data_IF_675442486192
#
_entry.id   IF_675442486192
#
_cell.length_a   1.000
_cell.length_b   1.000
_cell.length_c   1.000
_cell.angle_alpha   90.00
_cell.angle_beta   90.00
_cell.angle_gamma   90.00
#
_symmetry.space_group_name_H-M   'P 1'
#
loop_
_entity.id
_entity.type
_entity.pdbx_description
1 polymer ?
#
# COMPACT_ATOMS: atom_id res chain seq x y z
N UNK A 1 17.73 2.91 18.95
CA UNK A 1 16.66 3.25 18.56
C UNK A 1 16.43 3.93 17.31
N UNK A 2 16.39 2.84 16.41
CA UNK A 2 16.19 3.32 15.01
C UNK A 2 14.77 4.67 14.42
N UNK A 3 14.84 5.81 14.26
CA UNK A 3 13.38 6.52 14.51
C UNK A 3 13.50 5.93 13.12
N UNK A 4 11.73 5.13 12.29
CA UNK A 4 11.58 5.24 11.28
C UNK A 4 11.08 6.96 11.05
N UNK A 5 11.49 7.33 9.65
CA UNK A 5 11.18 8.34 9.18
C UNK A 5 9.70 8.55 8.67
N UNK A 6 8.65 9.70 9.22
CA UNK A 6 7.29 9.19 8.70
C UNK A 6 6.63 10.62 7.48
N UNK A 7 6.11 10.25 6.79
CA UNK A 7 5.36 10.97 5.82
C UNK A 7 4.93 12.39 6.74
N UNK A 8 5.39 13.80 6.33
CA UNK A 8 4.51 14.96 7.04
C UNK A 8 2.80 14.75 7.16
N UNK A 9 2.28 14.79 7.87
CA UNK A 9 0.84 15.04 8.40
C UNK A 9 0.52 15.85 7.38
N UNK A 10 1.14 16.92 7.29
CA UNK A 10 0.72 18.18 6.70
C UNK A 10 0.54 18.18 5.21
N UNK A 11 1.32 17.40 4.43
CA UNK A 11 1.47 16.86 3.27
C UNK A 11 0.45 16.39 2.50
N UNK A 12 -0.87 16.23 1.90
CA UNK A 12 -1.60 15.66 1.29
C UNK A 12 -1.04 13.94 0.56
N UNK A 13 -1.97 13.14 0.85
CA UNK A 13 -1.15 11.93 0.53
C UNK A 13 -1.58 11.64 -0.59
N UNK A 14 -0.68 11.09 -1.27
CA UNK A 14 -0.57 10.80 -2.96
C UNK A 14 -2.02 10.25 -3.70
N UNK A 15 -2.50 11.26 -4.55
CA UNK A 15 -3.72 10.44 -5.49
C UNK A 15 -3.49 9.45 -6.31
N UNK A 16 -4.67 8.99 -6.23
CA UNK A 16 -5.29 7.45 -7.18
C UNK A 16 -5.13 7.26 -8.39
N UNK A 17 -5.33 8.40 -8.97
CA UNK A 17 -5.50 8.69 -10.64
C UNK A 17 -3.88 7.85 -11.41
N UNK A 18 -3.72 7.01 -12.41
CA UNK A 18 -3.14 6.56 -12.90
C UNK A 18 -1.64 6.19 -11.84
N UNK A 19 -2.13 5.31 -10.89
CA UNK A 19 -1.44 4.30 -10.32
C UNK A 19 -2.06 3.08 -10.68
N UNK A 20 -0.64 2.57 -11.00
CA UNK A 20 -0.59 1.45 -11.38
C UNK A 20 -0.09 0.35 -10.25
N UNK A 21 -0.44 -0.84 -9.85
CA UNK A 21 0.61 -1.47 -8.56
C UNK A 21 1.10 -2.61 -9.45
N UNK A 22 2.40 -2.41 -9.22
CA UNK A 22 3.45 -3.51 -9.99
C UNK A 22 4.50 -4.25 -9.17
N UNK A 23 4.08 -5.40 -8.53
CA UNK A 23 4.71 -6.42 -8.11
C UNK A 23 5.74 -6.75 -9.04
N UNK A 24 7.37 -7.20 -8.69
CA UNK A 24 8.34 -7.41 -9.27
C UNK A 24 8.39 -9.07 -8.96
N UNK A 25 8.56 -9.50 -10.07
CA UNK A 25 8.51 -11.19 -10.34
C UNK A 25 9.80 -11.64 -8.86
N UNK A 26 8.72 -12.31 -8.70
CA UNK A 26 9.58 -13.28 -7.27
C UNK A 26 9.78 -14.47 -7.54
N UNK A 27 9.86 -15.26 -9.27
CA UNK A 27 9.75 -16.06 -9.53
C UNK A 27 11.18 -16.65 -10.66
N UNK A 28 11.68 -17.12 -10.65
CA UNK A 28 12.47 -17.49 -11.67
C UNK A 28 12.58 -18.83 -12.07
N UNK A 29 12.32 -18.51 -13.67
CA UNK A 29 11.73 -19.89 -14.65
C UNK A 29 12.82 -20.12 -15.18
N UNK A 30 13.53 -21.42 -15.14
CA UNK A 30 14.15 -22.19 -16.18
C UNK A 30 13.80 -23.16 -18.10
N UNK A 31 14.32 -22.39 -18.45
CA UNK A 31 14.10 -23.37 -19.89
C UNK A 31 14.63 -24.73 -19.29
N UNK A 32 14.12 -25.56 -20.39
CA UNK A 32 15.13 -27.33 -20.60
C UNK A 32 15.17 -27.23 -21.99
N UNK A 33 16.48 -27.90 -22.12
CA UNK A 33 16.71 -28.15 -23.40
C UNK A 33 15.66 -29.81 -23.48
N UNK A 34 15.21 -30.24 -23.15
CA UNK A 34 13.85 -31.06 -23.33
C UNK A 34 12.65 -30.96 -22.24
N UNK A 35 11.81 -30.84 -22.23
CA UNK A 35 10.42 -31.00 -21.46
C UNK A 35 10.11 -29.70 -20.71
N UNK A 36 9.24 -29.75 -19.42
CA UNK A 36 8.67 -28.11 -19.05
C UNK A 36 9.78 -27.45 -18.37
N UNK A 37 9.64 -26.40 -18.52
CA UNK A 37 10.54 -25.92 -17.81
C UNK A 37 9.70 -25.64 -16.46
N UNK A 38 11.39 -25.35 -15.37
CA UNK A 38 11.33 -25.21 -14.01
C UNK A 38 11.05 -23.89 -13.16
N UNK A 39 10.17 -23.92 -12.47
CA UNK A 39 9.76 -22.51 -12.12
C UNK A 39 10.49 -22.71 -10.56
N UNK A 40 10.86 -21.55 -9.86
CA UNK A 40 10.96 -21.68 -8.19
C UNK A 40 10.72 -20.29 -7.51
N UNK A 41 10.64 -20.38 -6.62
CA UNK A 41 10.30 -18.82 -5.96
C UNK A 41 11.52 -18.70 -5.46
N UNK A 42 12.37 -17.23 -6.29
CA UNK A 42 13.33 -16.76 -5.32
C UNK A 42 13.16 -15.94 -4.04
N UNK A 43 12.24 -15.59 -4.02
CA UNK A 43 12.00 -14.16 -2.96
C UNK A 43 10.71 -14.39 -2.15
N UNK A 44 10.64 -14.78 -0.93
CA UNK A 44 9.71 -14.74 -0.10
C UNK A 44 8.94 -13.00 -0.12
N UNK A 45 9.68 -11.75 0.14
CA UNK A 45 9.47 -10.58 0.23
C UNK A 45 9.66 -9.99 -1.43
N UNK A 46 8.95 -9.24 -2.13
CA UNK A 46 9.52 -9.11 -3.13
C UNK A 46 8.88 -7.28 -3.16
N UNK A 47 9.77 -6.20 -3.44
CA UNK A 47 9.56 -4.90 -3.36
C UNK A 47 8.30 -4.34 -4.26
N UNK A 48 7.73 -4.11 -3.92
CA UNK A 48 6.39 -3.51 -5.10
C UNK A 48 6.96 -1.85 -5.42
N UNK A 49 6.74 -1.92 -6.69
CA UNK A 49 6.52 -0.66 -7.38
C UNK A 49 5.31 0.35 -7.97
N UNK A 50 5.15 1.48 -6.77
CA UNK A 50 4.29 1.94 -6.87
C UNK A 50 4.22 3.44 -7.23
N UNK A 51 3.71 3.76 -8.91
CA UNK A 51 3.88 4.94 -9.05
C UNK A 51 2.80 6.19 -8.49
N UNK A 52 3.08 6.96 -7.62
CA UNK A 52 2.44 8.28 -7.21
C UNK A 52 2.48 9.28 -7.57
N UNK A 53 1.24 10.45 -7.30
CA UNK A 53 1.19 11.85 -7.71
C UNK A 53 0.60 12.10 -6.65
N UNK A 54 1.43 13.14 -6.45
CA UNK A 54 0.75 14.24 -5.67
C UNK A 54 0.47 15.74 -6.34
N UNK A 55 -0.45 16.01 -5.77
CA UNK A 55 -0.95 17.78 -5.85
C UNK A 55 -0.08 18.56 -4.73
N UNK A 56 0.40 19.63 -5.10
CA UNK A 56 1.34 20.50 -3.67
C UNK A 56 0.73 22.20 -4.87
N UNK A 57 0.49 22.71 -3.41
CA UNK A 57 0.59 24.32 -3.46
C UNK A 57 1.82 24.23 -3.46
N UNK A 58 2.66 25.78 -3.42
CA UNK A 58 3.65 26.28 -3.14
C UNK A 58 4.24 25.86 -1.84
N UNK A 59 3.62 26.34 -0.80
CA UNK A 59 3.97 26.04 0.28
C UNK A 59 4.11 24.72 0.96
N UNK A 60 3.54 23.79 0.15
CA UNK A 60 3.44 22.33 0.12
C UNK A 60 4.85 21.45 -0.82
N UNK A 61 4.81 22.15 -1.63
CA UNK A 61 6.18 21.69 -2.73
C UNK A 61 7.31 22.25 -1.75
N UNK A 62 7.23 23.37 -1.42
CA UNK A 62 8.40 23.78 -0.47
C UNK A 62 8.78 23.13 0.22
N UNK A 63 7.59 22.66 1.38
CA UNK A 63 8.20 21.73 2.59
C UNK A 63 8.31 20.33 1.69
N UNK A 64 7.90 19.57 0.95
CA UNK A 64 8.46 18.67 0.59
C UNK A 64 9.37 18.37 -0.61
N UNK A 65 9.89 19.51 -1.25
CA UNK A 65 11.94 19.51 -1.02
C UNK A 65 12.49 19.52 -0.23
N UNK A 66 12.22 20.18 0.74
CA UNK A 66 13.19 20.26 2.12
C UNK A 66 13.08 18.97 3.27
N UNK A 67 11.65 18.82 3.00
CA UNK A 67 11.60 16.91 3.84
C UNK A 67 12.41 15.80 3.02
N UNK A 68 12.21 15.89 1.86
CA UNK A 68 13.06 14.62 0.73
C UNK A 68 14.40 14.81 1.12
N UNK A 69 14.96 16.35 1.10
CA UNK A 69 16.48 16.82 1.14
C UNK A 69 16.89 16.27 2.39
N UNK A 70 16.52 16.60 3.46
CA UNK A 70 16.80 16.86 4.91
C UNK A 70 16.29 15.82 5.28
N UNK A 71 15.47 14.92 5.54
CA UNK A 71 14.91 14.01 6.19
C UNK A 71 15.00 12.69 5.33
N UNK A 72 14.78 12.70 4.55
CA UNK A 72 14.92 11.13 3.31
C UNK A 72 16.57 10.84 2.67
N UNK A 73 16.78 11.87 2.97
CA UNK A 73 18.12 11.84 2.25
C UNK A 73 18.52 11.87 1.16
N UNK A 74 17.58 12.82 0.26
CA UNK A 74 17.40 13.05 -1.49
C UNK A 74 16.73 11.36 -1.83
N UNK A 75 15.81 11.00 -0.51
CA UNK A 75 14.75 9.59 -1.83
C UNK A 75 16.36 8.56 -0.77
N UNK A 76 17.30 7.99 -0.74
CA UNK A 76 17.96 7.12 0.20
C UNK A 76 17.29 6.47 1.41
N UNK A 77 16.76 7.20 1.93
CA UNK A 77 15.74 6.72 3.33
C UNK A 77 14.59 6.23 3.03
N UNK A 78 14.39 5.25 4.28
CA UNK A 78 13.02 4.05 4.05
C UNK A 78 12.41 5.30 5.03
N UNK A 79 10.52 5.40 5.12
CA UNK A 79 9.93 5.94 5.50
C UNK A 79 8.19 5.38 5.53
N UNK A 80 7.24 5.48 6.67
CA UNK A 80 6.70 5.40 7.03
C UNK A 80 5.45 6.31 6.25
N UNK A 81 4.49 5.35 5.10
CA UNK A 81 3.41 6.54 4.63
C UNK A 81 1.83 5.39 4.23
N UNK A 82 0.84 6.44 4.54
CA UNK A 82 -0.15 5.57 3.94
C UNK A 82 -0.67 5.78 2.78
N UNK A 83 -1.01 4.53 1.80
CA UNK A 83 -1.13 4.48 0.52
C UNK A 83 -2.20 3.65 0.53
N UNK A 84 -3.17 3.59 -0.45
CA UNK A 84 -4.32 2.24 -1.06
C UNK A 84 -3.42 1.25 -1.76
N UNK A 85 -4.14 0.49 -1.10
CA UNK A 85 -3.62 -0.92 -1.02
C UNK A 85 -4.88 -2.03 -1.57
N UNK A 86 -4.59 -3.12 -1.92
CA UNK A 86 -5.15 -4.19 -1.78
C UNK A 86 -6.55 -4.44 -0.47
N UNK A 87 -6.15 -3.89 0.56
CA UNK A 87 -6.91 -4.12 2.16
C UNK A 87 -6.89 -2.45 2.47
N UNK A 88 -7.51 -1.67 1.35
CA UNK A 88 -8.11 -0.58 1.93
C UNK A 88 -6.41 0.58 2.21
N UNK A 89 -6.69 1.34 2.95
CA UNK A 89 -5.64 2.76 3.28
C UNK A 89 -4.71 1.87 4.34
N UNK A 90 -3.55 1.73 4.35
CA UNK A 90 -3.07 1.05 5.03
C UNK A 90 -1.74 1.90 5.12
N UNK A 91 -0.77 1.84 6.41
CA UNK A 91 0.58 2.01 6.80
C UNK A 91 1.59 1.02 5.46
N UNK A 92 2.72 1.95 4.58
CA UNK A 92 4.00 1.58 4.09
C UNK A 92 4.96 1.67 4.70
N UNK A 93 5.79 1.13 4.40
CA UNK A 93 7.33 1.58 4.49
C UNK A 93 7.78 1.47 3.19
N UNK A 94 8.20 2.89 2.23
CA UNK A 94 8.72 3.22 1.30
C UNK A 94 10.00 3.43 1.45
N UNK A 95 10.50 3.54 0.18
CA UNK A 95 11.37 4.55 -0.39
C UNK A 95 10.92 5.17 -1.60
N UNK A 96 12.11 5.63 -2.03
CA UNK A 96 12.09 6.98 -3.69
C UNK A 96 12.80 6.02 -4.32
N UNK A 97 12.24 5.47 -5.31
CA UNK A 97 12.97 4.91 -6.63
C UNK A 97 13.41 5.72 -7.74
N UNK A 98 14.76 6.31 -7.80
CA UNK A 98 15.48 6.99 -8.52
C UNK A 98 15.16 6.60 -9.86
N UNK A 99 14.36 6.56 -10.27
CA UNK A 99 14.21 5.74 -12.34
C UNK A 99 15.12 6.65 -12.66
N UNK A 100 16.28 5.99 -13.54
CA UNK A 100 16.92 6.79 -14.25
C UNK A 100 17.92 8.55 -13.80
N UNK A 101 17.87 8.23 -12.43
CA UNK A 101 18.67 8.88 -11.45
C UNK A 101 17.46 10.07 -10.83
N UNK A 102 16.50 10.37 -11.17
CA UNK A 102 15.46 11.22 -11.32
C UNK A 102 14.32 10.61 -9.94
N UNK A 103 14.53 10.69 -8.70
CA UNK A 103 13.96 10.11 -7.60
C UNK A 103 12.10 11.21 -7.43
N UNK A 104 11.74 12.33 -8.46
CA UNK A 104 10.85 12.70 -8.80
C UNK A 104 10.63 13.39 -10.10
N UNK A 105 9.86 13.74 -10.22
CA UNK A 105 9.55 14.57 -11.31
C UNK A 105 8.39 16.08 -10.86
N UNK A 106 8.65 17.14 -11.11
CA UNK A 106 7.40 18.22 -10.49
C UNK A 106 7.41 18.90 -11.75
N UNK A 107 6.08 18.97 -11.83
CA UNK A 107 5.20 20.14 -13.18
C UNK A 107 4.66 20.78 -12.86
N UNK A 108 4.73 22.46 -13.18
CA UNK A 108 3.67 23.13 -12.71
C UNK A 108 2.24 23.17 -13.49
N UNK A 109 1.60 23.34 -13.02
CA UNK A 109 -0.06 23.45 -13.49
C UNK A 109 -0.89 24.52 -13.40
N UNK A 110 -1.64 24.40 -14.04
CA UNK A 110 -2.82 26.30 -13.58
C UNK A 110 -3.52 25.81 -12.56
N UNK A 111 -3.52 27.59 -11.94
CA UNK A 111 -3.83 27.57 -10.21
C UNK A 111 -2.70 27.57 -9.61
N UNK A 112 -1.26 27.14 -9.90
CA UNK A 112 -0.43 27.32 -8.79
C UNK A 112 -0.38 26.36 -7.88
N UNK A 113 -0.26 24.99 -8.43
CA UNK A 113 -0.26 23.67 -8.08
C UNK A 113 0.80 23.15 -9.06
N UNK A 114 1.64 22.36 -8.15
CA UNK A 114 2.63 21.55 -8.64
C UNK A 114 2.08 20.12 -8.54
N UNK A 115 2.39 19.33 -9.98
CA UNK A 115 2.24 17.98 -9.88
C UNK A 115 3.10 17.68 -9.75
N UNK A 116 3.61 16.74 -8.52
CA UNK A 116 5.27 15.88 -7.96
C UNK A 116 4.48 14.31 -8.73
N UNK A 117 5.34 13.73 -8.67
CA UNK A 117 5.14 12.00 -9.30
C UNK A 117 6.49 11.80 -9.21
N UNK A 118 6.08 10.38 -8.15
CA UNK A 118 7.24 9.30 -8.37
C UNK A 118 7.16 8.13 -8.28
N UNK A 119 7.88 6.74 -8.10
CA UNK A 119 7.51 5.94 -8.04
C UNK A 119 8.41 5.14 -6.40
N UNK A 120 7.61 4.31 -5.90
CA UNK A 120 7.86 4.04 -4.92
C UNK A 120 8.48 2.63 -4.55
N UNK A 121 9.38 2.77 -3.79
CA UNK A 121 9.50 1.34 -3.52
C UNK A 121 9.25 0.78 -2.43
N UNK A 122 8.06 -0.30 -2.08
CA UNK A 122 7.69 -0.38 -1.33
C UNK A 122 8.02 -2.12 -0.27
N UNK A 123 8.62 -2.13 0.50
CA UNK A 123 9.76 -3.23 1.11
C UNK A 123 8.54 -4.41 1.66
N UNK A 124 7.52 -4.08 1.97
CA UNK A 124 6.52 -5.10 2.77
C UNK A 124 4.99 -4.51 2.35
N UNK A 125 4.39 -4.87 1.98
CA UNK A 125 2.58 -4.87 1.96
C UNK A 125 1.92 -5.50 2.72
N UNK A 126 0.89 -4.69 3.23
CA UNK A 126 0.04 -5.15 4.14
C UNK A 126 -0.73 -6.29 3.20
N UNK A 127 -1.38 -7.37 3.66
CA UNK A 127 -2.04 -7.96 2.82
C UNK A 127 -2.83 -9.06 3.69
N UNK A 128 -3.99 -9.52 3.34
CA UNK A 128 -4.32 -10.04 4.39
C UNK A 128 -3.77 -11.61 5.02
N UNK A 129 -4.07 -11.70 5.78
CA UNK A 129 -3.21 -13.43 6.53
C UNK A 129 -4.16 -14.28 6.00
N UNK A 130 -3.37 -15.59 6.06
CA UNK A 130 -3.93 -17.20 5.82
C UNK A 130 -5.24 -17.27 6.51
N UNK A 131 -5.44 -17.10 7.97
CA UNK A 131 -6.72 -17.38 8.18
C UNK A 131 -7.94 -15.94 7.67
N UNK A 132 -7.54 -15.05 7.29
CA UNK A 132 -8.52 -14.50 6.56
C UNK A 132 -8.76 -15.02 5.26
N UNK A 133 -7.90 -14.57 4.81
CA UNK A 133 -8.07 -15.76 3.71
C UNK A 133 -8.45 -16.97 2.91
N UNK A 134 -8.30 -17.55 4.19
CA UNK A 134 -8.85 -19.17 4.26
C UNK A 134 -10.96 -19.14 4.29
N UNK A 135 -11.07 -17.91 5.60
CA UNK A 135 -12.28 -17.62 5.49
C UNK A 135 -13.06 -16.71 4.20
N UNK A 136 -11.92 -16.03 3.46
CA UNK A 136 -12.82 -15.23 2.27
C UNK A 136 -12.76 -16.26 0.83
N UNK A 137 -12.25 -17.26 0.95
CA UNK A 137 -11.92 -18.55 -0.14
C UNK A 137 -13.18 -19.40 -0.06
N UNK A 138 -13.89 -19.50 1.30
CA UNK A 138 -15.09 -20.36 1.31
C UNK A 138 -16.39 -19.67 1.70
N UNK A 139 -16.17 -18.63 2.67
CA UNK A 139 -17.31 -18.27 2.28
C UNK A 139 -17.97 -17.00 1.56
N UNK A 140 -18.88 -16.89 1.29
CA UNK A 140 -19.91 -15.94 0.64
C UNK A 140 -20.24 -14.42 1.86
N UNK A 141 -19.26 -13.37 1.34
CA UNK A 141 -18.90 -12.38 2.32
C UNK A 141 -19.82 -11.82 2.57
N UNK A 142 -20.78 -11.63 1.81
CA UNK A 142 -22.35 -10.74 1.87
C UNK A 142 -22.91 -11.38 2.36
N UNK A 143 -23.41 -13.18 2.56
CA UNK A 143 -24.08 -13.47 3.42
C UNK A 143 -23.80 -14.17 4.66
N UNK A 144 -22.11 -13.60 4.87
CA UNK A 144 -21.49 -13.64 5.92
C UNK A 144 -22.14 -13.00 7.00
N UNK A 145 -22.23 -12.07 6.66
CA UNK A 145 -22.24 -10.60 7.12
C UNK A 145 -24.04 -10.42 7.54
N UNK A 146 -24.78 -11.18 6.61
CA UNK A 146 -26.06 -11.15 7.10
C UNK A 146 -26.40 -12.27 8.63
N UNK A 147 -25.44 -13.13 8.04
CA UNK A 147 -26.07 -14.27 9.22
C UNK A 147 -25.02 -14.42 10.56
N UNK A 148 -24.41 -13.37 10.51
CA UNK A 148 -23.40 -12.60 11.69
C UNK A 148 -24.23 -11.63 12.14
N UNK A 149 -25.25 -11.00 11.31
CA UNK A 149 -26.39 -9.87 11.90
C UNK A 149 -27.13 -10.87 12.23
N UNK A 150 -28.29 -11.62 11.89
CA UNK A 150 -28.75 -12.15 12.48
C UNK A 150 -28.72 -13.34 13.55
N UNK A 151 -27.36 -13.87 13.74
CA UNK A 151 -27.04 -14.20 14.99
C UNK A 151 -27.02 -13.11 16.28
N UNK A 152 -26.36 -12.40 15.94
CA UNK A 152 -26.26 -11.60 17.07
C UNK A 152 -27.94 -11.04 17.60
N UNK A 153 -28.46 -10.48 16.36
CA UNK A 153 -29.66 -10.43 17.10
C UNK A 153 -30.77 -12.13 17.65
N UNK A 154 -30.26 -13.02 17.75
CA UNK A 154 -30.74 -14.27 18.01
C UNK A 154 -30.41 -13.91 19.76
N UNK A 155 -28.74 -13.88 19.64
CA UNK A 155 -28.11 -13.35 21.03
C UNK A 155 -28.64 -12.79 21.70
N UNK A 156 -28.85 -11.59 21.17
CA UNK A 156 -29.00 -10.44 22.63
C UNK A 156 -30.46 -9.76 22.82
N UNK A 157 -31.07 -10.50 21.80
CA UNK A 157 -32.93 -10.18 21.60
C UNK A 157 -33.88 -11.27 22.16
N UNK A 158 -33.36 -12.27 21.12
CA UNK A 158 -34.06 -13.42 21.09
C UNK A 158 -34.14 -14.14 22.28
N UNK A 159 -32.74 -15.01 22.61
CA UNK A 159 -32.69 -15.45 23.91
C UNK A 159 -32.50 -14.69 25.11
N UNK A 160 -32.34 -13.74 25.25
CA UNK A 160 -32.56 -12.89 26.16
C UNK A 160 -33.64 -12.87 27.01
N UNK A 161 -34.68 -12.39 25.69
CA UNK A 161 -36.03 -12.02 26.36
C UNK A 161 -36.34 -13.23 27.26
N UNK A 162 -36.36 -14.07 26.81
CA UNK A 162 -36.53 -15.80 26.85
C UNK A 162 -35.90 -16.72 28.49
N UNK A 163 -34.80 -15.80 28.66
CA UNK A 163 -34.11 -16.21 30.26
C UNK A 163 -34.81 -15.59 31.10
N UNK A 164 -36.17 -15.36 31.62
CA UNK A 164 -36.40 -14.57 32.91
C UNK A 164 -36.12 -15.69 34.27
N UNK A 165 -35.55 -15.63 35.08
CA UNK A 165 -35.53 -16.74 36.63
C UNK A 165 -36.69 -16.09 36.94
#
# INVERSE_FOLDING_TARGET
MTTTISWPSRLPLPTFEGTSLEQQDSCLRTEMEAGPARQRRRFTQVPTRMPVRWRFRDVDFATFEAWFKLKVGNGANWFSIALLGGIGLATHEARFLGQGGVPYKAVPNRGGVWLVTSVLEIRERPMLDDGALEILLVEDVPTLFIDIAALHSTLHVDLTDRIRW
#
